data_IF_354236851684
#
_entry.id   IF_354236851684
#
_cell.length_a   1.000
_cell.length_b   1.000
_cell.length_c   1.000
_cell.angle_alpha   90.00
_cell.angle_beta   90.00
_cell.angle_gamma   90.00
#
_symmetry.space_group_name_H-M   'P 1'
#
loop_
_entity.id
_entity.type
_entity.pdbx_description
1 polymer ?
#
# COMPACT_ATOMS: atom_id res chain seq x y z
N UNK A 1 -9.64 -5.98 -14.10
CA UNK A 1 -9.89 -6.73 -13.12
C UNK A 1 -8.67 -5.82 -12.10
N UNK A 2 -9.04 -5.01 -10.87
CA UNK A 2 -8.26 -4.22 -10.12
C UNK A 2 -7.28 -5.39 -9.47
N UNK A 3 -6.22 -4.37 -9.00
CA UNK A 3 -5.08 -5.21 -7.84
C UNK A 3 -6.05 -5.06 -6.86
N UNK A 4 -6.18 -6.59 -6.19
CA UNK A 4 -6.53 -6.01 -4.61
C UNK A 4 -5.36 -6.49 -3.55
N UNK A 5 -5.30 -5.85 -2.22
CA UNK A 5 -4.50 -6.00 -1.33
C UNK A 5 -5.03 -6.16 -0.04
N UNK A 6 -5.02 -7.02 0.81
CA UNK A 6 -5.39 -7.66 2.03
C UNK A 6 -4.74 -6.53 3.03
N UNK A 7 -5.69 -5.57 3.85
CA UNK A 7 -4.73 -5.39 5.30
C UNK A 7 -4.19 -6.34 6.29
N UNK A 8 -4.76 -7.02 6.48
CA UNK A 8 -4.62 -8.19 7.57
C UNK A 8 -3.40 -9.21 6.90
N UNK A 9 -2.97 -9.47 5.81
CA UNK A 9 -2.56 -10.80 4.99
C UNK A 9 -0.97 -9.91 4.85
N UNK A 10 -1.52 -8.32 3.76
CA UNK A 10 -0.14 -8.41 3.28
C UNK A 10 -0.08 -8.48 1.93
N UNK A 11 -0.91 -9.20 1.58
CA UNK A 11 -1.20 -10.27 -0.15
C UNK A 11 -1.79 -9.01 -0.54
N UNK A 12 -1.23 -9.25 -2.06
CA UNK A 12 -1.22 -8.51 -3.13
C UNK A 12 -1.79 -9.38 -4.16
N UNK A 13 -3.04 -9.56 -4.78
CA UNK A 13 -3.55 -10.31 -6.26
C UNK A 13 -3.68 -9.38 -7.02
N UNK A 14 -3.81 -9.92 -8.42
CA UNK A 14 -4.45 -9.45 -9.80
C UNK A 14 -5.04 -10.53 -10.32
N UNK A 15 -5.91 -10.24 -11.15
CA UNK A 15 -6.94 -11.48 -12.11
C UNK A 15 -6.77 -12.69 -11.06
N UNK A 16 -7.04 -12.24 -9.87
CA UNK A 16 -7.18 -13.58 -8.87
C UNK A 16 -5.91 -15.01 -8.78
N UNK A 17 -4.91 -13.88 -8.98
CA UNK A 17 -3.25 -14.86 -8.52
C UNK A 17 -2.37 -13.94 -7.80
N UNK A 18 -2.22 -14.40 -6.95
CA UNK A 18 -0.96 -14.04 -5.69
C UNK A 18 0.23 -13.48 -6.77
N UNK A 19 0.30 -12.35 -6.48
CA UNK A 19 1.49 -11.60 -6.40
C UNK A 19 2.34 -12.10 -6.05
N UNK A 20 2.25 -11.12 -5.06
CA UNK A 20 3.24 -11.17 -3.37
C UNK A 20 2.35 -10.19 -2.41
N UNK A 21 3.45 -10.46 -1.10
CA UNK A 21 3.09 -10.23 0.07
C UNK A 21 4.24 -8.77 0.59
N UNK A 22 3.45 -7.76 0.57
CA UNK A 22 4.22 -6.69 1.75
C UNK A 22 3.72 -6.45 3.13
N UNK A 23 3.58 -5.18 3.72
CA UNK A 23 2.90 -4.79 4.62
C UNK A 23 2.26 -3.25 4.54
N UNK A 24 1.37 -2.85 5.35
CA UNK A 24 0.87 -1.62 5.57
C UNK A 24 0.79 -1.23 6.99
N UNK A 25 1.19 0.03 7.73
CA UNK A 25 0.85 0.09 8.83
C UNK A 25 2.47 0.24 9.48
N UNK A 26 2.47 0.73 10.61
CA UNK A 26 4.04 1.34 11.47
C UNK A 26 4.73 0.22 11.97
N UNK A 27 5.28 0.26 12.60
CA UNK A 27 6.54 -0.87 13.76
C UNK A 27 6.56 -2.06 13.09
N UNK A 28 6.77 -3.43 13.81
CA UNK A 28 7.55 -4.59 13.45
C UNK A 28 5.86 -5.60 13.97
N UNK A 29 5.09 -4.87 14.35
CA UNK A 29 4.16 -5.87 15.12
C UNK A 29 3.17 -5.22 14.74
N UNK A 30 1.75 -5.95 14.27
CA UNK A 30 0.35 -5.47 14.77
C UNK A 30 -0.17 -4.82 15.81
N UNK A 31 0.10 -4.84 17.01
CA UNK A 31 -0.01 -3.99 17.84
C UNK A 31 0.47 -2.29 17.88
N UNK A 32 1.41 -2.01 17.34
CA UNK A 32 1.96 -0.94 16.44
C UNK A 32 0.86 -0.08 15.23
N UNK A 33 0.23 -1.01 14.74
CA UNK A 33 -0.46 -0.74 13.51
C UNK A 33 -0.17 -1.30 12.10
N UNK A 34 1.23 -2.38 11.89
CA UNK A 34 1.31 -2.93 10.64
C UNK A 34 -0.01 -3.84 10.46
N UNK A 35 -0.48 -4.08 9.30
CA UNK A 35 -1.16 -5.19 9.04
C UNK A 35 -2.44 -5.49 9.57
N UNK A 36 -2.82 -4.31 10.63
CA UNK A 36 -4.04 -4.44 11.66
C UNK A 36 -5.08 -3.56 10.77
N UNK A 37 -6.27 -4.25 10.76
CA UNK A 37 -7.21 -3.44 10.24
C UNK A 37 -8.18 -2.38 11.24
N UNK A 38 -8.02 -3.13 12.64
CA UNK A 38 -8.67 -2.31 13.53
C UNK A 38 -8.04 -0.91 13.68
N UNK A 39 -7.07 -0.69 13.35
CA UNK A 39 -6.12 0.63 13.34
C UNK A 39 -6.34 1.49 12.35
N UNK A 40 -6.67 1.11 11.01
CA UNK A 40 -6.98 1.90 9.85
C UNK A 40 -7.41 3.22 10.06
N UNK A 41 -7.91 3.97 10.97
CA UNK A 41 -8.54 5.34 11.61
C UNK A 41 -7.02 5.79 12.18
N UNK A 42 -6.22 5.24 12.67
CA UNK A 42 -4.87 5.87 13.21
C UNK A 42 -4.06 6.25 12.09
N UNK A 43 -3.94 7.88 12.53
CA UNK A 43 -2.45 8.10 11.59
C UNK A 43 -1.28 7.84 11.86
N UNK A 44 -0.64 7.86 11.13
CA UNK A 44 1.09 7.50 10.90
C UNK A 44 0.63 6.29 11.89
N UNK A 45 -0.04 5.32 12.40
CA UNK A 45 0.34 3.93 12.57
C UNK A 45 -0.36 2.63 11.96
N UNK A 46 -1.71 2.97 11.35
CA UNK A 46 -2.61 2.02 11.14
C UNK A 46 -2.11 1.69 9.33
N UNK A 47 -2.53 0.84 8.80
CA UNK A 47 -2.54 0.23 7.42
C UNK A 47 -3.32 1.11 6.83
N UNK A 48 -3.09 1.17 5.37
CA UNK A 48 -3.89 2.26 4.23
C UNK A 48 -5.49 1.49 5.00
N UNK A 49 -6.21 3.04 4.78
CA UNK A 49 -7.63 2.48 4.99
C UNK A 49 -8.26 1.57 3.80
N UNK A 50 -9.25 0.85 3.99
CA UNK A 50 -10.12 0.09 3.09
C UNK A 50 -10.71 1.19 1.76
N UNK A 51 -11.06 0.55 0.73
CA UNK A 51 -11.69 1.24 -0.68
C UNK A 51 -10.98 1.28 -1.27
N UNK A 52 -11.55 1.94 -2.64
CA UNK A 52 -10.54 2.19 -4.08
C UNK A 52 -9.71 2.91 -4.05
N UNK A 53 -8.43 2.61 -4.57
CA UNK A 53 -7.44 3.76 -5.17
C UNK A 53 -7.20 4.03 -6.18
N UNK A 54 -6.73 4.83 -6.49
CA UNK A 54 -6.20 5.31 -8.40
C UNK A 54 -4.80 5.08 -8.07
N UNK A 55 -3.81 4.35 -9.05
CA UNK A 55 -2.96 4.33 -8.83
C UNK A 55 -1.94 5.35 -9.84
N UNK A 56 -1.38 6.09 -9.10
CA UNK A 56 -0.79 7.35 -10.43
C UNK A 56 0.54 6.67 -11.14
N UNK A 57 1.21 7.17 -11.68
CA UNK A 57 2.26 7.14 -12.37
C UNK A 57 3.93 6.71 -11.81
N UNK A 58 4.51 5.81 -11.78
CA UNK A 58 5.48 5.56 -10.90
C UNK A 58 6.87 7.03 -11.39
N UNK A 59 7.65 6.81 -10.86
CA UNK A 59 8.33 7.97 -9.93
C UNK A 59 9.33 7.49 -9.54
N UNK A 60 10.67 8.28 -9.04
CA UNK A 60 11.85 8.04 -8.35
C UNK A 60 11.45 9.62 -7.30
N UNK A 61 11.27 8.97 -6.51
CA UNK A 61 10.93 9.74 -5.03
C UNK A 61 12.25 10.51 -4.27
N UNK A 62 12.31 11.19 -3.73
CA UNK A 62 13.52 11.99 -2.99
C UNK A 62 13.93 11.23 -1.82
N UNK A 63 13.00 10.37 -1.10
CA UNK A 63 13.60 9.76 0.13
C UNK A 63 12.58 8.62 0.02
N UNK A 64 12.14 8.06 -0.82
CA UNK A 64 11.41 6.75 -0.83
C UNK A 64 11.85 5.65 -1.97
N UNK A 65 13.20 6.67 -3.11
CA UNK A 65 13.90 5.79 -3.94
C UNK A 65 12.70 5.65 -5.14
N UNK A 66 13.53 4.81 -5.71
CA UNK A 66 12.95 3.90 -7.33
C UNK A 66 11.53 3.59 -7.03
N UNK A 67 10.47 3.92 -7.95
CA UNK A 67 9.47 3.07 -8.57
C UNK A 67 8.47 3.53 -7.03
N UNK A 68 8.21 4.71 -7.37
CA UNK A 68 7.12 4.96 -6.09
C UNK A 68 5.60 5.47 -7.39
N UNK A 69 5.04 4.81 -6.36
CA UNK A 69 3.13 5.31 -6.96
C UNK A 69 2.72 5.92 -5.93
N UNK A 70 1.88 7.25 -6.23
CA UNK A 70 1.05 7.58 -5.45
C UNK A 70 -0.31 7.11 -5.40
N UNK A 71 -1.09 7.10 -4.57
CA UNK A 71 -2.41 5.95 -3.98
C UNK A 71 -3.38 7.63 -3.42
N UNK A 72 -4.62 7.48 -4.84
CA UNK A 72 -5.32 8.50 -4.83
C UNK A 72 -7.04 8.07 -3.94
N UNK A 73 -7.36 8.12 -3.02
CA UNK A 73 -8.91 7.71 -2.69
C UNK A 73 -9.60 7.56 -3.76
N UNK A 74 -10.94 6.94 -4.47
CA UNK A 74 -11.74 7.42 -4.86
C UNK A 74 -13.11 6.76 -4.22
N UNK A 75 -13.88 7.81 -4.23
CA UNK A 75 -15.06 7.68 -3.36
C UNK A 75 -15.47 7.41 -1.94
N UNK A 76 -14.25 8.01 -1.20
CA UNK A 76 -14.65 7.92 -0.12
C UNK A 76 -12.68 8.66 0.16
N UNK A 77 -12.49 9.09 1.59
CA UNK A 77 -11.59 10.15 1.92
C UNK A 77 -10.68 9.61 2.79
N UNK A 78 -10.16 8.36 3.16
CA UNK A 78 -9.81 7.46 3.69
C UNK A 78 -10.05 7.78 4.83
N UNK A 79 -10.32 7.95 5.68
CA UNK A 79 -10.52 8.00 7.21
C UNK A 79 -9.95 9.35 7.16
N UNK A 80 -9.83 10.40 6.80
CA UNK A 80 -9.21 11.80 6.91
C UNK A 80 -8.12 11.96 6.34
N UNK A 81 -7.44 10.65 6.26
CA UNK A 81 -6.02 10.35 6.27
C UNK A 81 -5.53 10.66 4.84
N UNK A 82 -4.08 10.90 4.62
CA UNK A 82 -3.66 11.35 3.20
C UNK A 82 -2.45 10.56 2.84
N UNK A 83 -2.01 11.21 1.79
CA UNK A 83 0.21 10.88 1.98
C UNK A 83 0.06 9.27 1.32
N UNK A 84 -0.79 8.13 0.83
CA UNK A 84 -0.57 7.20 0.92
C UNK A 84 0.11 6.71 -0.61
N UNK A 85 0.99 5.90 -0.27
CA UNK A 85 2.06 5.54 -1.57
C UNK A 85 1.91 4.43 -1.43
N UNK A 86 2.61 2.79 -2.96
CA UNK A 86 3.27 2.41 -2.64
C UNK A 86 4.36 2.89 -2.69
N UNK A 87 5.45 2.21 -2.13
CA UNK A 87 7.53 2.29 -2.32
C UNK A 87 7.90 1.34 -1.77
N UNK A 88 9.25 0.81 -1.49
CA UNK A 88 9.82 0.13 -0.77
C UNK A 88 10.01 0.17 0.49
N UNK A 89 10.51 -0.90 0.77
CA UNK A 89 11.06 -1.31 2.33
C UNK A 89 12.68 -0.79 3.08
N UNK A 90 12.85 0.04 3.91
CA UNK A 90 13.92 0.29 4.64
C UNK A 90 14.61 -1.10 5.19
N UNK A 91 16.14 -0.84 5.43
CA UNK A 91 16.98 -1.69 6.08
C UNK A 91 16.47 -2.64 7.71
N UNK A 92 15.81 -1.14 8.10
CA UNK A 92 14.83 -1.48 9.82
C UNK A 92 13.54 -2.43 9.69
N UNK A 93 13.08 -2.55 8.40
CA UNK A 93 11.96 -3.25 8.09
C UNK A 93 10.58 -2.25 8.71
N UNK A 94 10.55 -0.76 8.55
CA UNK A 94 9.77 -0.04 9.21
C UNK A 94 9.67 0.87 8.43
N UNK A 95 9.28 1.02 6.67
CA UNK A 95 9.34 2.26 5.99
C UNK A 95 7.78 2.96 6.08
N UNK A 96 6.96 1.92 6.80
CA UNK A 96 5.52 2.35 6.71
C UNK A 96 4.43 3.03 7.93
N UNK A 97 4.13 4.19 7.53
CA UNK A 97 2.62 4.80 8.36
C UNK A 97 1.57 5.12 7.95
N UNK A 98 1.31 3.95 6.51
CA UNK A 98 0.29 3.28 6.62
C UNK A 98 0.45 3.52 4.44
N UNK A 99 1.59 3.77 4.03
CA UNK A 99 1.89 3.25 2.56
C UNK A 99 1.92 1.60 2.58
N UNK A 100 1.48 0.93 1.86
CA UNK A 100 2.10 -0.12 0.94
C UNK A 100 3.50 -0.40 0.78
N UNK A 101 3.95 -1.07 1.42
CA UNK A 101 5.29 -1.63 1.18
C UNK A 101 5.38 -2.83 0.32
N UNK A 102 6.25 -2.81 -1.07
CA UNK A 102 6.34 -4.14 -2.11
C UNK A 102 7.84 -4.12 -2.41
N UNK A 103 7.59 -5.17 -2.70
CA UNK A 103 9.50 -5.89 -3.46
C UNK A 103 9.51 -5.42 -5.01
N UNK A 104 10.58 -4.18 -5.66
CA UNK A 104 10.62 -3.71 -6.71
C UNK A 104 10.48 -4.52 -7.91
N UNK A 105 10.66 -5.95 -7.57
CA UNK A 105 9.83 -6.79 -9.03
C UNK A 105 8.35 -6.10 -9.09
N UNK A 106 7.58 -6.14 -8.03
CA UNK A 106 6.45 -6.63 -7.53
C UNK A 106 5.83 -5.27 -8.35
N UNK A 107 6.76 -3.85 -7.43
CA UNK A 107 6.43 -2.54 -7.87
C UNK A 107 6.54 -2.29 -9.14
N UNK A 108 7.78 -3.12 -10.21
CA UNK A 108 7.88 -2.44 -11.69
C UNK A 108 6.59 -3.06 -12.37
N UNK A 109 5.93 -4.22 -12.25
CA UNK A 109 5.07 -5.37 -12.17
C UNK A 109 3.50 -4.12 -12.21
N UNK A 110 3.80 -4.03 -11.19
CA UNK A 110 2.39 -2.59 -11.21
C UNK A 110 2.62 -1.48 -11.79
N UNK A 111 3.72 -0.93 -12.06
CA UNK A 111 4.06 0.31 -13.01
C UNK A 111 3.66 -0.02 -14.56
N UNK A 112 4.38 -1.48 -14.89
CA UNK A 112 3.96 -1.62 -16.47
C UNK A 112 2.75 -1.91 -16.47
N UNK A 113 1.63 -2.12 -16.01
CA UNK A 113 0.70 -2.58 -16.13
C UNK A 113 -0.27 -1.77 -16.29
N UNK A 114 -1.11 -1.83 -17.46
CA UNK A 114 -2.67 -0.76 -17.87
C UNK A 114 -3.90 -0.33 -16.99
N UNK A 115 -3.46 -1.58 -15.66
CA UNK A 115 -4.55 -1.43 -14.81
C UNK A 115 -3.89 -0.69 -13.63
N UNK A 116 -4.77 0.59 -13.67
CA UNK A 116 -4.32 1.39 -12.50
C UNK A 116 -5.31 1.20 -10.91
N UNK A 117 -6.32 0.37 -11.01
CA UNK A 117 -7.22 0.57 -9.55
C UNK A 117 -6.32 -0.40 -8.78
N UNK A 118 -6.99 -0.09 -7.62
CA UNK A 118 -6.33 -0.74 -6.47
C UNK A 118 -7.46 -1.13 -5.50
N UNK A 119 -7.87 -2.20 -5.15
CA UNK A 119 -9.06 -2.07 -3.81
C UNK A 119 -7.98 -2.28 -2.62
N UNK A 120 -8.44 -2.06 -1.36
CA UNK A 120 -7.70 -2.24 -0.58
C UNK A 120 -9.22 -3.09 0.64
N UNK A 121 -8.56 -4.05 0.84
CA UNK A 121 -10.10 -5.33 1.78
C UNK A 121 -8.98 -5.12 3.11
N UNK A 122 -10.00 -5.88 3.95
CA UNK A 122 -9.56 -6.12 5.43
C UNK A 122 -7.97 -7.07 5.55
#
# INVERSE_FOLDING_TARGET
MPWTYSQATGQLHHNGVLIGTGYSGAGLLPINGRNNPAMQNIANQGPIPTGQYQIGPSYNHPHKGPTVMNLTPVGHNALGRSGFMIHGNNIQNNASQGCIILGPAIRQQIAASTDHTLVVQP
#
